data_IF_879081014762
#
_entry.id   IF_879081014762
#
_cell.length_a   1.000
_cell.length_b   1.000
_cell.length_c   1.000
_cell.angle_alpha   90.00
_cell.angle_beta   90.00
_cell.angle_gamma   90.00
#
_symmetry.space_group_name_H-M   'P 1'
#
loop_
_entity.id
_entity.type
_entity.pdbx_description
1 polymer ?
#
# COMPACT_ATOMS: atom_id res chain seq x y z
N UNK A 1 -48.02 -10.08 -16.77
CA UNK A 1 -46.69 -10.16 -17.20
C UNK A 1 -45.80 -10.18 -16.76
N UNK A 2 -45.09 -11.19 -16.74
CA UNK A 2 -44.01 -11.69 -15.61
C UNK A 2 -42.86 -10.59 -16.38
N UNK A 3 -42.30 -9.74 -15.28
CA UNK A 3 -40.88 -9.16 -15.70
C UNK A 3 -39.61 -10.05 -15.93
N UNK A 4 -39.33 -10.42 -17.16
CA UNK A 4 -37.96 -11.43 -17.41
C UNK A 4 -36.77 -10.53 -16.93
N UNK A 5 -36.59 -10.96 -16.11
CA UNK A 5 -35.12 -10.73 -15.49
C UNK A 5 -33.93 -10.46 -16.09
N UNK A 6 -33.21 -9.43 -16.77
CA UNK A 6 -32.11 -9.40 -17.20
C UNK A 6 -31.23 -10.57 -17.26
N UNK A 7 -30.61 -11.60 -17.82
CA UNK A 7 -29.60 -12.31 -17.63
C UNK A 7 -28.18 -12.15 -16.91
N UNK A 8 -28.49 -12.31 -15.62
CA UNK A 8 -27.24 -12.48 -14.52
C UNK A 8 -26.09 -12.87 -15.51
N UNK A 9 -25.25 -11.99 -16.11
CA UNK A 9 -23.84 -11.74 -16.51
C UNK A 9 -22.47 -12.71 -15.87
N UNK A 10 -22.44 -13.87 -16.40
CA UNK A 10 -21.53 -14.71 -15.63
C UNK A 10 -19.95 -13.86 -15.68
N UNK A 11 -19.26 -14.15 -14.22
CA UNK A 11 -18.13 -12.85 -14.07
C UNK A 11 -17.07 -13.63 -15.32
N UNK A 12 -16.75 -12.11 -15.58
CA UNK A 12 -15.47 -12.21 -16.79
C UNK A 12 -14.44 -12.57 -15.77
N UNK A 13 -13.96 -13.62 -16.59
CA UNK A 13 -12.37 -14.57 -15.98
C UNK A 13 -11.21 -14.20 -16.74
N UNK A 14 -11.50 -14.22 -17.75
CA UNK A 14 -10.63 -14.19 -19.23
C UNK A 14 -11.24 -13.09 -19.99
N UNK A 15 -9.95 -12.62 -20.89
CA UNK A 15 -9.85 -11.67 -21.50
C UNK A 15 -11.08 -11.85 -23.09
N UNK A 16 -11.22 -13.27 -22.96
CA UNK A 16 -11.79 -14.17 -23.87
C UNK A 16 -13.61 -14.28 -23.70
N UNK A 17 -14.00 -13.56 -22.69
CA UNK A 17 -15.48 -13.16 -21.83
C UNK A 17 -15.21 -12.17 -22.71
N UNK A 18 -14.78 -11.02 -22.62
CA UNK A 18 -15.17 -9.58 -23.06
C UNK A 18 -16.24 -9.91 -24.23
N UNK A 19 -16.89 -8.85 -24.45
CA UNK A 19 -17.80 -8.81 -25.18
C UNK A 19 -17.29 -8.22 -26.73
N UNK A 20 -16.47 -7.27 -26.34
CA UNK A 20 -15.48 -5.70 -27.15
C UNK A 20 -14.49 -7.22 -28.11
N UNK A 21 -14.18 -7.77 -27.21
CA UNK A 21 -13.08 -8.86 -27.87
C UNK A 21 -13.55 -9.68 -28.65
N UNK A 22 -14.83 -10.69 -28.32
CA UNK A 22 -15.40 -11.28 -29.43
C UNK A 22 -15.81 -10.83 -30.74
N UNK A 23 -16.47 -9.47 -30.91
CA UNK A 23 -16.90 -8.92 -31.64
C UNK A 23 -15.48 -8.45 -32.74
N UNK A 24 -14.58 -8.00 -32.00
CA UNK A 24 -13.30 -7.44 -32.10
C UNK A 24 -12.92 -8.58 -33.12
N UNK A 25 -12.55 -9.82 -32.95
CA UNK A 25 -12.22 -10.95 -33.05
C UNK A 25 -12.89 -11.52 -34.39
N UNK A 26 -14.38 -11.63 -34.76
CA UNK A 26 -15.43 -11.78 -35.36
C UNK A 26 -15.09 -10.77 -36.79
N UNK A 27 -14.55 -9.66 -36.54
CA UNK A 27 -14.64 -8.69 -37.12
C UNK A 27 -12.86 -8.96 -37.77
N UNK A 28 -12.07 -9.07 -37.55
CA UNK A 28 -10.84 -9.62 -37.58
C UNK A 28 -10.43 -10.44 -38.64
N UNK A 29 -11.48 -11.76 -38.20
CA UNK A 29 -11.53 -13.04 -39.13
C UNK A 29 -11.84 -12.51 -40.40
N UNK A 30 -13.12 -11.72 -40.79
CA UNK A 30 -13.56 -11.11 -41.96
C UNK A 30 -12.79 -10.30 -42.86
N UNK A 31 -12.00 -8.91 -42.31
CA UNK A 31 -10.48 -8.52 -42.78
C UNK A 31 -9.83 -9.91 -43.31
N UNK A 32 -9.27 -10.93 -42.31
CA UNK A 32 -8.57 -12.12 -43.02
C UNK A 32 -8.94 -12.54 -44.65
N UNK A 33 -10.55 -12.70 -44.48
CA UNK A 33 -11.30 -13.10 -45.41
C UNK A 33 -11.04 -12.21 -47.15
N UNK A 34 -10.66 -10.94 -46.41
CA UNK A 34 -10.82 -9.98 -47.19
C UNK A 34 -9.24 -9.59 -47.86
N UNK A 35 -8.17 -9.95 -47.02
CA UNK A 35 -6.93 -9.74 -47.62
C UNK A 35 -6.74 -11.21 -48.28
N UNK A 36 -7.09 -12.33 -48.03
CA UNK A 36 -6.80 -13.05 -49.02
C UNK A 36 -7.12 -13.21 -50.88
N UNK A 37 -8.51 -12.33 -50.88
CA UNK A 37 -8.66 -11.67 -52.30
C UNK A 37 -8.83 -11.06 -53.08
N UNK A 38 -7.60 -10.18 -52.36
CA UNK A 38 -7.25 -8.75 -52.48
C UNK A 38 -6.24 -9.31 -53.69
N UNK A 39 -6.10 -8.40 -54.85
CA UNK A 39 -5.43 -8.59 -56.38
C UNK A 39 -3.96 -9.31 -56.02
N UNK A 40 -2.96 -9.37 -56.32
CA UNK A 40 -1.14 -9.89 -56.29
C UNK A 40 -0.64 -8.36 -56.19
N UNK A 41 -0.97 -7.90 -56.74
CA UNK A 41 -0.18 -6.56 -56.85
C UNK A 41 -0.39 -5.96 -55.58
N UNK A 42 -1.55 -5.90 -54.58
CA UNK A 42 -1.52 -5.49 -53.36
C UNK A 42 -1.52 -6.12 -52.24
N UNK A 43 -0.48 -7.43 -52.48
CA UNK A 43 -0.26 -8.29 -51.52
C UNK A 43 0.88 -7.92 -50.28
N UNK A 44 1.41 -7.08 -50.72
CA UNK A 44 2.24 -6.50 -49.37
C UNK A 44 2.22 -5.10 -49.39
N UNK A 45 1.15 -4.18 -49.53
CA UNK A 45 0.97 -2.66 -48.50
C UNK A 45 -0.65 -3.09 -48.60
N UNK A 46 -1.54 -3.44 -48.96
CA UNK A 46 -2.93 -3.15 -48.34
C UNK A 46 -3.31 -4.26 -47.53
N UNK A 47 -3.28 -4.92 -48.14
CA UNK A 47 -3.43 -6.78 -47.30
C UNK A 47 -2.48 -7.14 -45.75
N UNK A 48 -1.56 -6.77 -46.10
CA UNK A 48 -0.78 -6.93 -44.93
C UNK A 48 -0.73 -5.52 -43.72
N UNK A 49 -1.21 -4.51 -44.21
CA UNK A 49 -1.88 -3.49 -43.46
C UNK A 49 -3.10 -3.53 -42.92
N UNK A 50 -3.63 -4.33 -43.47
CA UNK A 50 -5.18 -4.84 -42.92
C UNK A 50 -4.99 -5.86 -41.90
N UNK A 51 -4.03 -6.42 -42.17
CA UNK A 51 -3.83 -7.78 -41.16
C UNK A 51 -3.69 -6.95 -39.98
N UNK A 52 -2.42 -6.32 -39.66
CA UNK A 52 -1.62 -5.82 -38.80
C UNK A 52 -2.85 -4.67 -38.00
N UNK A 53 -3.01 -3.82 -38.84
CA UNK A 53 -4.19 -3.09 -38.20
C UNK A 53 -5.39 -3.95 -37.25
N UNK A 54 -5.95 -4.96 -37.94
CA UNK A 54 -6.74 -5.96 -37.48
C UNK A 54 -6.65 -6.71 -36.31
N UNK A 55 -5.42 -7.45 -36.50
CA UNK A 55 -4.31 -8.01 -35.29
C UNK A 55 -4.38 -7.19 -33.90
N UNK A 56 -3.74 -5.76 -34.34
CA UNK A 56 -3.57 -4.69 -32.92
C UNK A 56 -5.20 -4.46 -32.21
N UNK A 57 -6.04 -4.28 -33.09
CA UNK A 57 -7.00 -4.14 -32.34
C UNK A 57 -7.46 -5.13 -31.22
N UNK A 58 -7.57 -6.66 -31.44
CA UNK A 58 -7.67 -7.49 -30.83
C UNK A 58 -6.52 -7.97 -29.84
N UNK A 59 -5.55 -7.60 -29.85
CA UNK A 59 -3.66 -8.01 -28.97
C UNK A 59 -4.48 -6.55 -28.00
N UNK A 60 -4.24 -5.13 -28.25
CA UNK A 60 -4.62 -4.26 -27.66
C UNK A 60 -5.65 -4.91 -26.84
N UNK A 61 -6.51 -5.37 -26.75
CA UNK A 61 -7.49 -5.19 -26.04
C UNK A 61 -7.34 -6.42 -24.94
N UNK A 62 -6.55 -7.69 -25.21
CA UNK A 62 -6.17 -8.33 -24.48
C UNK A 62 -5.36 -8.25 -23.91
N UNK A 63 -4.07 -7.41 -24.22
CA UNK A 63 -3.06 -6.90 -23.61
C UNK A 63 -3.78 -5.94 -22.69
N UNK A 64 -4.60 -5.16 -23.10
CA UNK A 64 -5.08 -4.32 -22.04
C UNK A 64 -6.22 -4.78 -20.70
N UNK A 65 -6.48 -6.01 -20.96
CA UNK A 65 -7.21 -7.03 -20.00
C UNK A 65 -6.50 -7.78 -19.13
N UNK A 66 -5.51 -7.88 -19.62
CA UNK A 66 -4.10 -8.87 -18.57
C UNK A 66 -3.34 -7.82 -17.94
N UNK A 67 -2.96 -6.87 -18.14
CA UNK A 67 -2.70 -5.42 -17.69
C UNK A 67 -3.83 -5.12 -16.40
N UNK A 68 -2.81 -4.71 -15.26
CA UNK A 68 -3.60 -5.07 -14.13
C UNK A 68 -4.36 -3.05 -13.92
N UNK A 69 -3.89 -2.27 -14.39
CA UNK A 69 -4.18 -1.05 -14.17
C UNK A 69 -4.95 -0.67 -15.05
N UNK A 70 -5.95 0.32 -14.64
CA UNK A 70 -7.06 1.25 -15.46
C UNK A 70 -6.77 2.08 -16.41
N UNK A 71 -5.85 3.02 -16.14
CA UNK A 71 -5.43 3.73 -16.96
C UNK A 71 -4.50 2.91 -18.14
N UNK A 72 -3.65 1.98 -18.12
CA UNK A 72 -3.08 0.98 -19.33
C UNK A 72 -4.07 0.19 -19.77
N UNK A 73 -5.07 -0.10 -19.14
CA UNK A 73 -6.22 -1.04 -20.43
C UNK A 73 -7.10 0.30 -20.74
N UNK A 74 -7.39 1.52 -19.65
CA UNK A 74 -7.61 2.59 -21.14
C UNK A 74 -6.96 3.21 -22.09
N UNK A 75 -5.48 2.86 -22.01
CA UNK A 75 -4.61 3.50 -23.17
C UNK A 75 -4.49 2.52 -24.32
N UNK A 76 -4.47 1.21 -23.68
CA UNK A 76 -5.03 0.00 -24.56
C UNK A 76 -5.86 0.08 -25.62
N UNK A 77 -7.01 0.30 -24.93
CA UNK A 77 -8.29 0.77 -25.49
C UNK A 77 -8.48 1.64 -26.33
N UNK A 78 -7.37 3.32 -26.10
CA UNK A 78 -7.13 4.18 -27.28
C UNK A 78 -6.59 3.85 -28.17
N UNK A 79 -5.53 3.09 -28.22
CA UNK A 79 -4.78 2.27 -28.99
C UNK A 79 -5.32 1.37 -30.40
N UNK A 80 -5.76 0.25 -29.38
CA UNK A 80 -6.80 -0.69 -30.32
C UNK A 80 -7.98 0.29 -30.79
N UNK A 81 -8.71 1.56 -30.68
CA UNK A 81 -9.37 2.65 -31.40
C UNK A 81 -8.35 3.04 -32.35
N UNK A 82 -7.25 3.57 -32.20
CA UNK A 82 -6.22 3.93 -33.20
C UNK A 82 -6.58 2.95 -34.45
N UNK A 83 -5.89 2.08 -34.38
CA UNK A 83 -6.15 0.65 -35.09
C UNK A 83 -7.19 0.49 -35.98
N UNK A 84 -8.44 0.59 -35.20
CA UNK A 84 -9.85 0.92 -35.82
C UNK A 84 -9.70 1.45 -36.80
N UNK A 85 -9.40 2.89 -36.46
CA UNK A 85 -9.74 4.19 -37.37
C UNK A 85 -8.57 4.16 -38.71
N UNK A 86 -7.42 3.38 -38.24
CA UNK A 86 -6.86 3.41 -39.58
C UNK A 86 -7.16 2.01 -40.70
N UNK A 87 -7.70 1.20 -40.12
CA UNK A 87 -8.10 -0.20 -40.59
C UNK A 87 -9.53 0.32 -41.24
N UNK A 88 -10.48 1.18 -40.93
CA UNK A 88 -11.64 1.59 -41.55
C UNK A 88 -10.99 2.51 -42.94
N UNK A 89 -9.56 2.97 -43.01
CA UNK A 89 -9.61 3.71 -43.50
C UNK A 89 -8.73 3.48 -44.93
N UNK A 90 -8.04 2.21 -44.62
CA UNK A 90 -7.95 0.85 -45.87
C UNK A 90 -9.06 0.14 -46.26
N UNK A 91 -9.87 0.21 -45.68
CA UNK A 91 -11.39 -0.52 -46.35
C UNK A 91 -12.20 0.80 -47.10
N UNK A 92 -12.03 1.94 -46.63
CA UNK A 92 -12.62 3.07 -47.87
C UNK A 92 -11.87 2.85 -49.06
N UNK A 93 -10.22 3.10 -49.18
CA UNK A 93 -9.38 2.61 -49.94
C UNK A 93 -9.65 1.45 -51.13
N UNK A 94 -9.92 0.56 -50.44
CA UNK A 94 -10.11 -0.82 -50.97
C UNK A 94 -11.45 -0.77 -51.69
N UNK A 95 -12.41 -0.27 -51.43
CA UNK A 95 -13.81 0.28 -52.23
C UNK A 95 -13.73 1.32 -53.29
N UNK A 96 -12.70 2.88 -52.71
CA UNK A 96 -12.54 3.42 -53.82
C UNK A 96 -12.07 2.79 -55.33
N UNK A 97 -10.99 1.86 -55.20
CA UNK A 97 -10.07 1.61 -55.96
C UNK A 97 -11.02 0.29 -56.49
N UNK A 98 -11.95 -0.03 -55.92
CA UNK A 98 -13.19 -1.60 -56.53
C UNK A 98 -12.16 -2.92 -56.17
N UNK A 99 -11.32 -2.86 -55.28
CA UNK A 99 -10.60 -4.05 -54.90
C UNK A 99 -12.16 -4.52 -54.24
N UNK A 100 -13.13 -4.15 -53.30
CA UNK A 100 -13.89 -4.21 -52.58
C UNK A 100 -14.92 -3.85 -53.04
N UNK A 101 -16.44 -4.65 -53.17
CA UNK A 101 -17.57 -4.74 -53.33
C UNK A 101 -18.40 -3.65 -52.45
N UNK A 102 -18.57 -2.76 -53.14
CA UNK A 102 -19.45 -0.89 -51.78
C UNK A 102 -20.55 -2.41 -51.14
N UNK A 103 -21.56 -3.27 -51.28
CA UNK A 103 -22.24 -3.80 -50.47
C UNK A 103 -21.07 -4.46 -49.10
N UNK A 104 -19.90 -5.28 -49.79
CA UNK A 104 -19.14 -5.83 -48.90
C UNK A 104 -18.94 -4.86 -47.79
N UNK A 105 -18.19 -3.48 -48.54
CA UNK A 105 -17.37 -2.42 -47.44
C UNK A 105 -18.59 -2.10 -46.42
N UNK A 106 -20.10 -1.60 -46.77
CA UNK A 106 -20.82 -1.07 -45.98
C UNK A 106 -20.84 -2.38 -45.12
N UNK A 107 -20.85 -3.59 -44.76
CA UNK A 107 -20.89 -4.46 -44.03
C UNK A 107 -20.17 -4.33 -42.69
N UNK A 108 -18.57 -4.47 -43.87
CA UNK A 108 -17.49 -4.13 -42.59
C UNK A 108 -17.17 -2.83 -42.00
N UNK A 109 -17.68 -1.58 -42.72
CA UNK A 109 -18.15 -0.70 -41.80
C UNK A 109 -18.95 -0.77 -40.89
N UNK A 110 -20.10 -1.31 -40.70
CA UNK A 110 -21.55 -1.57 -39.80
C UNK A 110 -20.50 -2.52 -38.56
N UNK A 111 -19.56 -3.52 -39.07
CA UNK A 111 -19.26 -4.08 -37.64
C UNK A 111 -18.03 -3.65 -37.13
N UNK A 112 -17.31 -2.59 -38.06
CA UNK A 112 -16.38 -1.40 -37.49
C UNK A 112 -16.45 -0.58 -36.11
N UNK A 113 -18.05 0.11 -36.69
CA UNK A 113 -18.59 0.73 -36.02
C UNK A 113 -19.57 -0.26 -34.66
N UNK A 114 -19.42 -1.40 -34.50
CA UNK A 114 -20.14 -1.72 -33.84
C UNK A 114 -18.75 -2.01 -33.07
N UNK A 115 -17.84 -2.07 -33.21
CA UNK A 115 -16.51 -2.85 -32.41
C UNK A 115 -16.12 -1.62 -31.67
N UNK A 116 -16.28 0.19 -32.72
CA UNK A 116 -15.70 1.54 -31.73
C UNK A 116 -16.69 1.15 -30.49
N UNK A 117 -18.53 1.28 -31.13
CA UNK A 117 -19.15 1.07 -29.23
C UNK A 117 -18.93 0.71 -28.52
N UNK A 118 -18.28 -0.62 -28.79
CA UNK A 118 -18.23 -1.67 -27.48
C UNK A 118 -16.71 -1.24 -26.95
N UNK A 119 -15.91 -1.00 -27.86
CA UNK A 119 -14.77 -0.03 -27.03
C UNK A 119 -14.81 0.89 -26.55
N UNK A 120 -15.74 1.86 -26.76
CA UNK A 120 -15.93 2.72 -26.08
C UNK A 120 -17.15 2.75 -25.18
N UNK A 121 -17.80 1.70 -24.74
CA UNK A 121 -17.88 1.41 -23.67
C UNK A 121 -17.49 0.67 -22.71
N UNK A 122 -16.31 -0.35 -23.18
CA UNK A 122 -15.40 -0.82 -22.29
C UNK A 122 -14.37 0.30 -21.66
N UNK A 123 -14.18 1.35 -22.33
CA UNK A 123 -13.45 2.05 -22.28
C UNK A 123 -13.68 3.24 -20.82
N UNK A 124 -15.37 3.42 -21.02
CA UNK A 124 -16.03 3.63 -19.78
C UNK A 124 -16.16 3.33 -18.96
N UNK A 125 -16.13 2.22 -19.04
CA UNK A 125 -16.74 1.53 -18.03
C UNK A 125 -15.20 1.07 -17.11
N UNK A 126 -13.93 0.96 -17.84
CA UNK A 126 -12.76 1.00 -16.99
C UNK A 126 -12.33 2.64 -16.28
N UNK A 127 -12.37 3.51 -16.71
CA UNK A 127 -11.92 4.34 -16.50
C UNK A 127 -13.21 4.82 -15.37
N UNK A 128 -14.51 4.38 -15.19
CA UNK A 128 -15.85 4.85 -14.14
C UNK A 128 -14.81 4.06 -12.64
N UNK A 129 -13.78 2.65 -13.31
CA UNK A 129 -13.27 2.08 -11.67
C UNK A 129 -12.29 3.66 -10.91
N UNK A 130 -12.05 4.37 -11.67
CA UNK A 130 -11.85 5.29 -11.03
C UNK A 130 -11.90 6.43 -10.22
N UNK A 131 -13.27 6.21 -10.07
CA UNK A 131 -13.80 7.03 -9.43
C UNK A 131 -14.66 6.07 -8.25
N UNK A 132 -14.85 4.81 -8.40
CA UNK A 132 -14.71 3.97 -6.49
C UNK A 132 -13.51 4.23 -5.97
N UNK A 133 -12.51 3.76 -6.16
CA UNK A 133 -11.31 4.15 -5.57
C UNK A 133 -10.48 5.03 -5.14
N UNK A 134 -11.18 6.59 -5.86
CA UNK A 134 -11.05 7.66 -5.26
C UNK A 134 -11.47 8.15 -3.87
N UNK A 135 -13.21 6.98 -3.99
CA UNK A 135 -13.69 7.94 -2.58
C UNK A 135 -12.99 7.45 -1.13
N UNK A 136 -11.65 6.67 -1.32
CA UNK A 136 -11.41 5.93 -0.19
C UNK A 136 -10.03 7.00 0.77
N UNK A 137 -9.72 7.85 -0.36
CA UNK A 137 -8.65 8.85 0.70
C UNK A 137 -10.12 10.63 0.50
N UNK A 138 -10.21 11.01 1.93
CA UNK A 138 -10.60 11.95 2.30
C UNK A 138 -9.64 13.62 1.33
N UNK A 139 -10.75 13.79 0.94
CA UNK A 139 -10.56 15.38 0.06
C UNK A 139 -10.23 16.34 1.12
N UNK A 140 -9.58 16.11 2.21
CA UNK A 140 -9.03 17.29 3.31
C UNK A 140 -7.48 17.65 2.94
N UNK A 141 -6.59 16.63 2.17
CA UNK A 141 -5.54 17.66 1.58
C UNK A 141 -5.93 18.77 1.02
N UNK A 142 -5.62 19.72 1.73
CA UNK A 142 -5.59 21.15 1.42
C UNK A 142 -4.12 21.43 0.54
N UNK A 143 -4.76 22.05 -0.81
CA UNK A 143 -3.88 22.32 -2.02
C UNK A 143 -2.27 22.72 -1.62
N UNK A 144 -1.86 22.09 -0.89
CA UNK A 144 -0.08 22.26 -0.53
C UNK A 144 0.71 20.85 -0.93
N UNK A 145 1.53 20.88 -1.81
CA UNK A 145 2.54 19.93 -2.02
C UNK A 145 2.64 19.10 -0.50
N UNK A 146 3.11 17.53 -0.67
CA UNK A 146 3.32 16.74 0.11
C UNK A 146 4.68 16.33 0.37
N UNK A 147 5.70 16.04 1.58
CA UNK A 147 7.01 15.69 1.63
C UNK A 147 6.15 14.40 2.24
N UNK A 148 6.33 13.27 1.93
CA UNK A 148 6.59 11.85 2.19
C UNK A 148 7.39 11.10 2.23
N UNK A 149 7.07 10.25 3.42
CA UNK A 149 7.58 8.64 3.01
C UNK A 149 6.96 7.49 3.46
N UNK A 150 6.96 6.80 2.68
CA UNK A 150 6.39 5.30 2.56
C UNK A 150 6.98 4.07 2.94
N UNK A 151 6.33 2.98 4.03
CA UNK A 151 6.48 1.99 5.00
C UNK A 151 5.56 1.77 6.16
N UNK A 152 6.39 0.32 6.20
CA UNK A 152 5.07 -0.15 6.90
C UNK A 152 5.40 0.48 8.70
N UNK A 153 5.98 1.31 9.00
CA UNK A 153 6.65 1.43 10.25
C UNK A 153 6.44 0.48 11.56
N UNK A 154 6.41 -0.84 11.54
CA UNK A 154 6.44 -1.51 12.68
C UNK A 154 7.53 -0.94 13.47
N UNK A 155 7.27 -0.74 14.74
CA UNK A 155 7.94 -0.46 15.96
C UNK A 155 8.16 1.39 15.91
N UNK A 156 8.15 1.73 14.93
CA UNK A 156 8.58 2.91 14.80
C UNK A 156 10.28 3.17 15.73
N UNK A 157 10.92 2.43 15.29
CA UNK A 157 12.16 2.21 15.88
C UNK A 157 12.75 3.80 15.07
N UNK A 158 14.24 3.56 15.91
CA UNK A 158 15.36 4.87 15.68
C UNK A 158 15.45 5.14 14.41
N UNK A 159 15.51 4.05 13.10
CA UNK A 159 15.60 4.34 11.81
C UNK A 159 14.32 5.29 11.52
N UNK A 160 12.99 4.55 11.31
CA UNK A 160 11.96 5.38 11.24
C UNK A 160 11.94 6.81 12.03
N UNK A 161 12.06 7.01 13.51
CA UNK A 161 12.25 8.50 13.85
C UNK A 161 12.62 9.31 13.01
N UNK A 162 13.90 9.05 12.79
CA UNK A 162 14.64 9.46 12.19
C UNK A 162 14.37 10.02 10.56
N UNK A 163 13.90 9.10 10.06
CA UNK A 163 13.17 9.28 8.64
C UNK A 163 12.29 9.74 8.59
N UNK A 164 11.09 10.07 9.76
CA UNK A 164 9.93 10.76 10.03
C UNK A 164 10.37 12.01 10.28
N UNK A 165 11.55 12.27 11.13
CA UNK A 165 11.58 13.31 11.42
C UNK A 165 12.08 14.00 10.60
N UNK A 166 13.22 13.51 9.53
CA UNK A 166 13.45 14.19 8.12
C UNK A 166 12.18 14.28 6.87
N UNK A 167 11.62 13.82 7.23
CA UNK A 167 10.63 14.44 6.40
C UNK A 167 9.42 15.58 6.71
N UNK A 168 9.47 15.92 8.21
CA UNK A 168 9.09 16.89 8.98
C UNK A 168 9.68 17.93 8.92
N UNK A 169 11.07 17.98 9.18
CA UNK A 169 11.58 18.58 8.76
C UNK A 169 11.71 19.30 7.72
N UNK A 170 11.68 18.69 6.27
CA UNK A 170 11.61 19.01 5.33
C UNK A 170 9.90 19.58 4.62
N UNK A 171 9.36 19.48 5.45
CA UNK A 171 8.18 19.75 4.59
C UNK A 171 7.88 21.00 5.15
N UNK A 172 8.45 21.35 6.57
CA UNK A 172 8.40 22.75 7.20
C UNK A 172 9.20 23.66 6.49
N UNK A 173 10.31 23.01 5.71
CA UNK A 173 11.51 24.02 5.21
C UNK A 173 10.63 24.65 3.68
N UNK A 174 9.46 23.60 3.49
CA UNK A 174 9.18 23.92 1.98
C UNK A 174 7.94 24.56 2.26
N UNK A 175 7.28 24.87 3.24
CA UNK A 175 5.95 24.95 3.83
C UNK A 175 4.81 23.70 3.09
N UNK A 176 5.32 22.85 3.04
CA UNK A 176 4.36 21.51 2.89
C UNK A 176 3.83 20.44 4.09
N UNK A 177 3.26 19.64 3.05
CA UNK A 177 2.65 19.16 4.31
C UNK A 177 3.56 17.63 4.37
N UNK A 178 4.09 17.30 6.11
CA UNK A 178 4.68 16.15 6.76
C UNK A 178 3.63 14.73 6.46
N UNK A 179 4.03 13.90 5.31
CA UNK A 179 2.76 12.93 5.28
C UNK A 179 3.59 11.32 5.68
N UNK A 180 3.26 10.74 6.38
CA UNK A 180 3.78 9.23 6.22
C UNK A 180 2.64 8.42 5.73
N UNK A 181 3.30 7.50 5.11
CA UNK A 181 2.28 6.40 3.83
C UNK A 181 2.47 4.61 4.55
N UNK A 182 1.44 4.29 5.10
CA UNK A 182 1.26 2.95 5.87
C UNK A 182 0.33 2.19 5.57
N UNK A 183 0.01 1.00 5.54
CA UNK A 183 -0.21 -0.07 5.47
C UNK A 183 -1.19 -0.99 6.08
N UNK A 184 -2.61 -1.37 5.80
CA UNK A 184 -3.65 -1.94 6.75
C UNK A 184 -4.23 -3.18 5.97
N UNK A 185 -4.42 -4.17 5.75
CA UNK A 185 -3.17 -5.08 7.55
C UNK A 185 -1.78 -5.03 6.89
N UNK A 186 -0.77 -5.61 7.60
CA UNK A 186 0.66 -5.58 7.03
C UNK A 186 0.59 -6.30 5.57
N UNK A 187 1.60 -5.95 4.96
CA UNK A 187 1.86 -6.42 3.38
C UNK A 187 2.02 -8.16 3.36
N UNK A 188 2.75 -8.27 4.71
CA UNK A 188 3.16 -10.23 5.06
C UNK A 188 2.08 -10.56 5.50
N UNK A 189 0.97 -9.89 5.92
CA UNK A 189 -0.21 -10.58 7.01
C UNK A 189 -1.26 -10.90 5.69
N UNK A 190 -0.78 -10.14 4.42
CA UNK A 190 -2.16 -10.24 3.56
C UNK A 190 -1.42 -11.63 2.43
N UNK A 191 -0.27 -11.37 2.17
CA UNK A 191 0.26 -11.75 1.20
C UNK A 191 0.52 -13.57 1.42
N UNK A 192 1.59 -14.00 2.97
CA UNK A 192 1.42 -15.09 3.54
C UNK A 192 1.19 -15.14 5.01
N UNK A 193 -0.25 -15.37 5.25
CA UNK A 193 -0.52 -15.07 6.97
C UNK A 193 0.12 -16.14 7.71
N UNK A 194 0.30 -17.48 7.36
CA UNK A 194 1.30 -18.06 7.97
C UNK A 194 2.95 -17.98 8.61
N UNK A 195 2.95 -16.85 7.99
CA UNK A 195 4.83 -16.35 8.13
C UNK A 195 4.64 -14.93 8.04
N UNK A 196 3.15 -14.54 8.68
CA UNK A 196 3.07 -12.86 9.32
C UNK A 196 3.60 -12.86 10.32
N UNK A 197 5.18 -11.62 11.02
CA UNK A 197 5.15 -11.63 11.93
C UNK A 197 4.30 -11.01 12.82
N UNK A 198 4.26 -11.32 14.06
CA UNK A 198 3.93 -10.85 15.50
C UNK A 198 4.19 -9.45 15.32
N UNK A 199 3.25 -8.33 15.00
CA UNK A 199 3.03 -6.97 14.62
C UNK A 199 3.75 -6.49 16.23
N UNK A 200 5.06 -5.23 16.02
CA UNK A 200 5.69 -4.75 17.29
C UNK A 200 4.19 -3.57 17.41
N UNK A 201 3.25 -2.98 16.61
CA UNK A 201 3.11 -1.72 16.80
C UNK A 201 1.70 -2.07 16.20
N UNK A 202 0.70 -2.40 16.87
CA UNK A 202 -0.81 -1.95 15.98
C UNK A 202 -0.97 -0.35 15.17
N UNK A 203 -1.91 -0.79 14.07
CA UNK A 203 -1.78 0.43 14.22
C UNK A 203 -2.27 2.19 14.85
N UNK A 204 -3.03 1.67 15.49
CA UNK A 204 -3.45 2.81 16.77
C UNK A 204 -2.29 3.03 17.45
N UNK A 205 -1.47 2.21 18.13
CA UNK A 205 -0.46 2.49 18.01
C UNK A 205 0.72 3.19 17.53
N UNK A 206 0.88 2.78 16.65
CA UNK A 206 1.68 3.31 15.42
C UNK A 206 1.40 4.92 15.17
N UNK A 207 0.29 5.33 14.93
CA UNK A 207 -0.75 6.24 14.33
C UNK A 207 -0.19 7.36 15.49
N UNK A 208 -0.62 6.81 16.88
CA UNK A 208 0.47 7.85 17.91
C UNK A 208 1.55 8.08 17.98
N UNK A 209 2.44 7.67 17.75
CA UNK A 209 3.95 7.47 17.89
C UNK A 209 4.53 8.27 16.62
N UNK A 210 3.49 8.09 15.49
CA UNK A 210 3.88 8.82 14.05
C UNK A 210 3.67 10.02 14.27
N UNK A 211 2.32 10.55 14.75
CA UNK A 211 1.60 11.83 15.14
C UNK A 211 2.55 12.31 16.37
N UNK A 212 3.14 11.85 17.34
CA UNK A 212 3.82 12.35 18.22
C UNK A 212 5.64 12.83 17.94
N UNK A 213 5.77 12.68 16.50
CA UNK A 213 6.99 12.65 16.04
C UNK A 213 7.15 14.42 14.69
N UNK A 214 5.37 14.65 14.86
CA UNK A 214 4.82 15.80 14.19
C UNK A 214 4.95 15.58 12.86
N UNK A 215 4.23 13.97 12.68
CA UNK A 215 3.75 14.12 11.21
C UNK A 215 2.32 14.98 10.83
N UNK A 216 2.26 15.76 9.95
CA UNK A 216 0.65 15.84 9.94
C UNK A 216 -0.45 15.24 9.55
N UNK A 217 0.01 14.49 8.65
CA UNK A 217 -1.08 13.28 8.08
C UNK A 217 -0.16 12.03 8.20
N UNK A 218 -1.11 11.03 8.32
CA UNK A 218 -0.91 9.56 8.36
C UNK A 218 -1.56 9.05 7.41
N UNK A 219 -1.31 8.56 5.83
CA UNK A 219 -2.24 7.87 5.19
C UNK A 219 -2.43 6.26 5.35
N UNK A 220 -3.44 5.61 5.59
CA UNK A 220 -3.18 3.88 5.57
C UNK A 220 -3.78 3.92 4.55
N UNK A 221 -2.80 2.81 3.54
CA UNK A 221 -3.80 2.58 2.36
C UNK A 221 -4.15 1.04 3.24
N UNK A 222 -5.56 0.74 2.40
CA UNK A 222 -5.89 -0.99 2.76
C UNK A 222 -4.92 -1.51 1.64
N UNK A 223 -4.33 -2.52 2.51
CA UNK A 223 -3.45 -3.87 1.78
C UNK A 223 -4.29 -4.79 1.32
N UNK A 224 -4.76 -4.87 0.12
CA UNK A 224 -5.51 -5.79 -0.65
C UNK A 224 -5.21 -6.11 -1.50
N UNK A 225 -5.65 -7.07 -2.73
CA UNK A 225 -5.25 -7.21 -3.97
C UNK A 225 -5.24 -6.92 -5.13
N UNK A 226 -5.88 -5.47 -5.42
CA UNK A 226 -5.56 -4.12 -6.11
C UNK A 226 -4.31 -3.46 -5.22
N UNK A 227 -4.28 -3.36 -4.68
CA UNK A 227 -2.94 -2.42 -4.45
C UNK A 227 -1.82 -3.07 -4.57
N UNK A 228 -1.55 -4.50 -3.97
CA UNK A 228 -0.99 -5.93 -4.12
C UNK A 228 -0.57 -5.55 -5.61
N UNK A 229 -1.08 -5.55 -6.41
CA UNK A 229 -1.07 -5.66 -7.78
C UNK A 229 -0.64 -4.28 -9.19
N UNK A 230 -0.51 -3.51 -8.20
CA UNK A 230 0.19 -2.21 -8.81
C UNK A 230 1.49 -2.15 -8.78
N UNK A 231 2.30 -2.25 -10.04
CA UNK A 231 3.15 -1.88 -10.79
C UNK A 231 3.74 -0.12 -9.93
N UNK A 232 5.19 -0.36 -9.76
CA UNK A 232 5.94 0.82 -9.65
C UNK A 232 5.16 2.11 -10.40
N UNK A 233 5.17 1.97 -11.26
CA UNK A 233 4.63 3.18 -12.31
C UNK A 233 3.30 3.86 -11.38
N UNK A 234 2.41 2.40 -11.61
CA UNK A 234 0.99 2.77 -10.89
C UNK A 234 1.32 2.97 -9.46
N UNK A 235 1.80 2.35 -9.04
CA UNK A 235 1.99 3.39 -7.26
C UNK A 235 2.26 5.14 -7.40
N UNK A 236 3.58 5.18 -7.97
CA UNK A 236 4.01 6.23 -8.04
C UNK A 236 3.18 7.41 -8.72
N UNK A 237 2.06 7.22 -9.69
CA UNK A 237 1.24 8.24 -10.51
C UNK A 237 -0.15 8.28 -9.69
N UNK A 238 -0.80 6.83 -9.45
CA UNK A 238 -1.66 7.31 -8.95
C UNK A 238 -2.06 7.35 -7.67
N UNK A 239 -1.09 6.97 -6.39
CA UNK A 239 -1.05 7.35 -5.42
C UNK A 239 -0.27 8.21 -5.07
N UNK A 240 0.88 8.41 -5.42
CA UNK A 240 1.85 9.55 -4.75
C UNK A 240 1.56 11.27 -5.64
N UNK A 241 1.17 10.96 -6.97
CA UNK A 241 1.40 11.72 -7.70
C UNK A 241 0.13 12.51 -7.72
N UNK A 242 -1.16 11.79 -7.92
CA UNK A 242 -2.47 12.22 -8.23
C UNK A 242 -3.15 12.45 -6.86
N UNK A 243 -2.71 11.30 -5.79
CA UNK A 243 -3.83 11.59 -4.55
C UNK A 243 -2.88 12.20 -3.88
N UNK A 244 -1.62 12.23 -3.15
CA UNK A 244 -1.32 12.88 -2.36
C UNK A 244 -0.03 14.03 -3.12
N UNK A 245 -0.11 14.28 -4.40
CA UNK A 245 0.48 15.73 -4.88
C UNK A 245 2.05 15.97 -4.14
N UNK A 246 2.47 14.72 -4.31
CA UNK A 246 3.99 14.39 -3.71
C UNK A 246 5.03 15.57 -4.47
N UNK A 247 5.94 16.70 -3.71
CA UNK A 247 7.11 16.97 -4.10
C UNK A 247 7.99 16.31 -3.50
N UNK A 248 8.33 15.62 -2.79
CA UNK A 248 9.89 14.97 -2.06
C UNK A 248 9.00 13.98 -1.55
N UNK A 249 9.81 12.38 -2.46
CA UNK A 249 9.71 10.97 -1.29
C UNK A 249 11.33 10.52 -0.67
N UNK A 250 10.78 10.73 0.92
CA UNK A 250 12.26 10.07 1.83
C UNK A 250 11.76 8.80 1.98
N UNK A 251 12.94 7.80 1.68
CA UNK A 251 12.71 6.35 1.40
C UNK A 251 13.95 6.10 2.30
N UNK A 252 14.28 4.99 2.93
CA UNK A 252 15.82 4.19 3.38
C UNK A 252 15.72 3.33 2.47
N UNK A 253 17.33 3.00 2.03
CA UNK A 253 18.33 2.11 0.92
C UNK A 253 17.54 0.88 0.65
N UNK A 254 16.67 -0.04 1.50
CA UNK A 254 16.05 -0.81 1.22
C UNK A 254 14.94 -1.23 0.83
N UNK A 255 14.42 0.59 0.30
CA UNK A 255 12.84 0.56 0.12
C UNK A 255 12.34 -0.35 -1.43
N UNK A 256 11.23 -1.26 -1.19
CA UNK A 256 11.04 -1.74 -2.24
C UNK A 256 9.24 -1.55 -2.21
N UNK A 257 8.91 -1.34 -3.63
CA UNK A 257 7.08 -1.26 -3.68
C UNK A 257 6.98 -1.75 -4.89
N UNK A 258 5.72 -1.73 -5.53
CA UNK A 258 4.84 -2.25 -6.74
C UNK A 258 4.78 -3.64 -6.73
N UNK A 259 3.91 -4.53 -7.32
CA UNK A 259 3.95 -5.81 -7.71
C UNK A 259 4.77 -6.44 -7.62
N UNK A 260 5.38 -7.48 -6.79
CA UNK A 260 5.93 -8.35 -6.48
C UNK A 260 7.49 -7.55 -5.73
N UNK A 261 7.48 -6.76 -5.17
CA UNK A 261 8.49 -5.73 -5.32
C UNK A 261 9.62 -5.25 -6.21
N UNK A 262 8.87 -5.50 -7.53
CA UNK A 262 9.65 -5.08 -8.55
C UNK A 262 10.67 -3.60 -8.35
N UNK A 263 10.06 -2.48 -7.44
CA UNK A 263 10.69 -1.23 -7.80
C UNK A 263 11.25 -0.75 -6.93
N UNK A 264 12.33 -0.35 -6.81
CA UNK A 264 13.37 -0.23 -5.77
C UNK A 264 13.89 1.59 -6.23
N UNK A 265 14.80 2.12 -4.56
CA UNK A 265 15.33 3.46 -5.21
C UNK A 265 15.32 3.99 -6.36
N UNK A 266 16.51 3.07 -7.24
CA UNK A 266 16.86 3.59 -8.53
C UNK A 266 15.59 4.03 -9.90
N UNK A 267 14.41 2.57 -9.64
CA UNK A 267 13.07 2.99 -10.32
C UNK A 267 12.13 4.04 -9.79
N UNK A 268 12.38 4.30 -8.20
CA UNK A 268 11.78 5.50 -7.90
C UNK A 268 12.34 6.29 -8.16
N UNK A 269 13.84 6.90 -8.32
CA UNK A 269 14.50 7.87 -8.92
C UNK A 269 14.06 8.48 -10.47
N UNK A 270 14.56 7.39 -11.29
CA UNK A 270 13.54 7.35 -12.50
C UNK A 270 12.02 8.22 -12.73
N UNK A 271 11.33 7.50 -12.25
CA UNK A 271 10.00 7.71 -11.73
C UNK A 271 9.61 9.11 -11.52
N UNK A 272 10.67 10.00 -10.58
CA UNK A 272 10.64 11.06 -10.16
C UNK A 272 10.83 12.08 -10.44
N UNK A 273 11.95 11.89 -11.71
CA UNK A 273 12.04 12.98 -12.87
C UNK A 273 11.51 12.55 -14.12
N UNK A 274 10.60 11.59 -13.98
CA UNK A 274 9.85 11.60 -15.15
C UNK A 274 8.32 12.50 -14.46
N UNK A 275 7.99 12.25 -13.23
CA UNK A 275 6.57 12.59 -12.98
C UNK A 275 6.72 14.26 -12.11
N UNK A 276 8.09 14.44 -11.98
CA UNK A 276 8.25 15.97 -11.66
C UNK A 276 8.86 16.41 -10.14
N UNK A 277 9.11 15.09 -9.31
CA UNK A 277 9.06 15.03 -8.03
C UNK A 277 10.50 14.91 -7.39
N UNK A 278 10.99 15.11 -6.21
CA UNK A 278 12.39 14.75 -5.82
C UNK A 278 12.30 13.16 -5.11
N UNK A 279 13.20 12.67 -5.08
CA UNK A 279 13.45 11.56 -3.94
C UNK A 279 14.82 12.12 -2.49
N UNK A 280 14.51 11.43 -1.69
CA UNK A 280 15.95 11.78 -0.70
C UNK A 280 16.22 10.46 -0.41
N UNK A 281 17.35 9.93 -0.38
CA UNK A 281 17.65 8.70 0.41
C UNK A 281 18.26 8.91 1.84
N UNK A 282 17.35 8.20 2.80
CA UNK A 282 17.48 8.45 4.28
C UNK A 282 18.05 7.42 4.94
N UNK A 283 18.89 7.98 5.91
CA UNK A 283 20.47 6.62 6.62
C UNK A 283 19.52 5.24 6.97
N UNK A 284 20.88 4.51 6.76
CA UNK A 284 21.20 3.24 7.15
C UNK A 284 21.59 3.03 8.84
N UNK A 285 20.20 2.90 9.39
CA UNK A 285 20.80 1.99 10.70
C UNK A 285 20.57 0.87 10.78
N UNK A 286 21.65 0.16 11.11
CA UNK A 286 21.61 -1.42 10.81
C UNK A 286 20.09 -2.02 11.72
N UNK A 287 19.56 -2.74 10.46
CA UNK A 287 17.77 -3.36 11.36
C UNK A 287 18.20 -4.66 12.51
N UNK A 288 17.57 -4.12 13.73
CA UNK A 288 17.04 -4.19 14.81
C UNK A 288 16.10 -5.04 14.48
N UNK A 289 15.81 -6.48 14.32
CA UNK A 289 14.66 -7.15 14.27
C UNK A 289 14.39 -7.61 15.58
N UNK A 290 13.13 -7.11 15.91
CA UNK A 290 12.61 -7.12 17.33
C UNK A 290 11.59 -7.97 17.48
N UNK A 291 11.28 -9.11 18.27
CA UNK A 291 10.43 -9.82 18.79
C UNK A 291 9.75 -9.31 19.88
N UNK A 292 8.33 -9.92 20.62
CA UNK A 292 8.19 -10.24 22.05
C UNK A 292 9.05 -10.58 22.93
N UNK A 293 9.67 -9.62 23.90
CA UNK A 293 10.14 -9.74 24.91
C UNK A 293 10.47 -11.31 25.30
N UNK A 294 11.71 -11.80 25.73
CA UNK A 294 11.70 -13.25 25.72
C UNK A 294 11.20 -13.51 27.25
N UNK A 295 10.36 -14.96 27.32
CA UNK A 295 9.73 -15.08 28.86
C UNK A 295 10.47 -14.92 30.01
N UNK A 296 9.91 -14.15 30.68
CA UNK A 296 10.22 -13.87 32.19
C UNK A 296 9.70 -12.68 33.02
N UNK A 297 9.99 -11.85 33.84
CA UNK A 297 9.55 -11.09 34.50
C UNK A 297 10.74 -9.37 34.62
N UNK A 298 9.67 -8.68 33.97
CA UNK A 298 10.34 -7.30 33.58
C UNK A 298 9.66 -6.13 34.36
N UNK A 299 10.23 -5.10 34.29
CA UNK A 299 10.37 -3.87 34.74
C UNK A 299 9.42 -3.25 33.82
N UNK A 300 8.28 -2.33 34.08
CA UNK A 300 7.44 -2.22 33.20
C UNK A 300 6.49 -0.78 33.41
N UNK A 301 6.11 0.07 33.00
CA UNK A 301 4.95 1.01 33.03
C UNK A 301 3.74 0.52 32.38
N UNK A 302 2.89 0.92 32.76
CA UNK A 302 1.06 0.69 32.26
C UNK A 302 0.48 1.89 32.56
N UNK A 303 0.31 2.28 31.00
CA UNK A 303 -0.67 3.53 30.63
C UNK A 303 -2.20 2.67 30.85
N UNK A 304 -2.58 3.12 31.68
CA UNK A 304 -4.52 2.65 31.90
C UNK A 304 -5.15 3.48 31.57
N UNK A 305 -5.77 4.36 30.14
CA UNK A 305 -6.10 5.31 29.91
C UNK A 305 -5.43 6.25 29.72
N UNK A 306 -5.45 7.81 30.36
CA UNK A 306 -4.39 8.51 30.68
C UNK A 306 -3.30 8.77 31.46
N UNK A 307 -3.63 7.43 32.52
CA UNK A 307 -2.82 7.18 33.86
C UNK A 307 -1.82 6.48 33.41
N UNK A 308 -0.67 6.85 33.94
CA UNK A 308 0.54 6.34 33.59
C UNK A 308 1.27 5.58 35.32
N UNK A 309 1.40 4.29 35.01
CA UNK A 309 1.53 3.41 36.83
C UNK A 309 2.92 2.75 36.15
N UNK A 310 4.25 2.95 37.15
CA UNK A 310 5.07 2.20 37.40
C UNK A 310 4.21 0.41 37.80
N UNK A 311 5.00 -0.45 37.12
CA UNK A 311 4.65 -1.75 37.02
C UNK A 311 5.87 -3.00 37.17
N UNK A 312 5.06 -4.08 37.25
CA UNK A 312 5.88 -5.63 36.98
C UNK A 312 5.05 -6.16 35.87
N UNK A 313 5.48 -6.60 34.89
CA UNK A 313 4.52 -7.52 34.30
C UNK A 313 5.79 -8.96 34.11
N UNK A 314 5.05 -9.93 34.04
CA UNK A 314 5.29 -11.26 33.96
C UNK A 314 5.15 -11.96 32.57
N UNK A 315 5.82 -12.29 31.54
CA UNK A 315 5.44 -12.75 29.93
C UNK A 315 5.83 -14.07 30.19
N UNK A 316 4.94 -15.31 30.07
CA UNK A 316 4.66 -16.43 30.11
C UNK A 316 4.27 -17.26 29.88
N UNK A 317 3.76 -18.52 30.05
CA UNK A 317 2.81 -19.33 29.14
C UNK A 317 1.92 -20.05 30.67
N UNK A 318 0.57 -19.77 30.40
CA UNK A 318 -0.43 -20.64 31.35
C UNK A 318 -0.62 -22.23 30.87
N UNK A 319 -0.35 -22.87 31.68
CA UNK A 319 -0.89 -24.38 32.08
C UNK A 319 -2.21 -24.45 31.63
N UNK A 320 -2.94 -24.45 30.32
CA UNK A 320 -4.24 -24.65 30.16
C UNK A 320 -4.39 -26.13 29.46
N UNK A 321 -5.17 -27.08 29.75
CA UNK A 321 -5.18 -28.48 28.84
C UNK A 321 -5.28 -27.91 27.33
N UNK A 322 -4.71 -28.31 27.18
CA UNK A 322 -4.51 -28.39 25.18
C UNK A 322 -4.50 -27.52 24.77
N UNK A 323 -4.01 -25.85 25.07
CA UNK A 323 -3.24 -24.59 24.26
C UNK A 323 -1.95 -23.87 25.19
N UNK A 324 -1.13 -23.57 24.51
CA UNK A 324 -0.24 -23.30 24.64
C UNK A 324 -0.29 -21.28 25.01
N UNK A 325 -1.26 -20.89 25.48
CA UNK A 325 -1.23 -19.75 25.36
C UNK A 325 -0.09 -18.71 25.93
N UNK A 326 0.51 -18.00 25.37
CA UNK A 326 1.27 -17.05 25.44
C UNK A 326 0.39 -15.89 26.55
N UNK A 327 0.68 -15.44 28.21
CA UNK A 327 0.36 -14.70 28.93
C UNK A 327 1.35 -13.54 29.04
N UNK A 328 0.18 -12.19 29.07
CA UNK A 328 1.28 -11.18 29.77
C UNK A 328 0.33 -10.70 30.92
N UNK A 329 1.14 -11.11 32.01
CA UNK A 329 0.09 -10.69 33.59
C UNK A 329 0.97 -9.28 34.21
N UNK A 330 0.14 -8.20 34.45
CA UNK A 330 0.69 -6.91 35.41
C UNK A 330 0.57 -6.60 36.06
N UNK A 331 1.10 -6.87 37.27
CA UNK A 331 1.27 -5.86 38.45
C UNK A 331 1.33 -4.29 38.52
N UNK A 332 0.46 -3.88 38.63
CA UNK A 332 0.89 -2.16 38.89
C UNK A 332 1.24 -1.54 40.58
N UNK A 333 2.41 -1.40 40.66
CA UNK A 333 2.96 -0.93 41.93
C UNK A 333 1.46 0.31 42.45
N UNK A 334 1.90 0.21 43.97
CA UNK A 334 0.97 1.00 44.94
C UNK A 334 0.13 1.77 43.88
N UNK A 335 -0.71 0.91 43.31
CA UNK A 335 -2.34 1.62 42.70
C UNK A 335 -3.32 0.68 44.15
N UNK A 336 -4.58 1.52 44.60
CA UNK A 336 -5.38 0.75 44.98
C UNK A 336 -6.37 1.88 44.13
N UNK A 337 -6.88 0.53 43.81
CA UNK A 337 -8.70 0.87 42.62
C UNK A 337 -8.94 -0.11 42.20
N UNK A 338 -10.37 -0.11 41.43
CA UNK A 338 -10.72 -1.35 40.35
C UNK A 338 -10.08 -1.02 39.17
N UNK A 339 -10.06 -1.86 38.10
CA UNK A 339 -9.60 -0.86 36.93
C UNK A 339 -10.57 -1.56 36.25
N UNK A 340 -11.32 -0.75 35.64
CA UNK A 340 -12.22 -0.68 34.25
C UNK A 340 -11.81 -1.78 32.83
N UNK A 341 -12.57 -2.36 32.33
CA UNK A 341 -12.52 -3.09 31.38
C UNK A 341 -11.59 -1.81 30.20
N UNK A 342 -10.65 -1.48 30.20
CA UNK A 342 -9.92 -0.51 29.26
C UNK A 342 -8.91 -0.79 28.50
N UNK A 343 -8.59 -0.70 27.59
CA UNK A 343 -7.05 -0.83 26.44
C UNK A 343 -5.84 -0.43 27.90
N UNK A 344 -5.07 -1.30 27.39
CA UNK A 344 -4.12 -1.51 28.32
C UNK A 344 -2.76 -1.20 27.60
N UNK A 345 -1.71 -0.47 27.82
CA UNK A 345 -0.44 -0.53 27.28
C UNK A 345 0.98 -0.50 27.95
N UNK A 346 1.74 -1.77 27.70
CA UNK A 346 2.70 -2.21 28.85
C UNK A 346 3.98 -1.19 27.85
N UNK A 347 5.04 -0.54 28.80
CA UNK A 347 6.51 0.15 27.91
C UNK A 347 7.38 -1.29 28.99
N UNK A 348 8.22 -1.85 28.10
CA UNK A 348 9.34 -2.77 29.01
C UNK A 348 10.51 -1.92 29.43
N UNK A 349 10.72 -1.54 29.93
CA UNK A 349 12.18 -1.10 30.67
C UNK A 349 13.42 -1.99 31.59
N UNK A 350 13.18 -3.08 32.18
CA UNK A 350 14.65 -3.86 32.27
C UNK A 350 13.61 -4.93 32.85
N UNK A 351 14.82 -6.08 31.80
CA UNK A 351 14.28 -7.22 32.74
C UNK A 351 14.72 -7.49 34.13
N UNK A 352 13.64 -8.71 34.86
CA UNK A 352 14.25 -8.55 35.80
C UNK A 352 15.22 -10.18 36.33
N UNK A 353 14.19 -11.04 35.74
CA UNK A 353 14.28 -12.77 35.89
C UNK A 353 13.89 -13.32 34.61
N UNK A 354 14.33 -14.53 34.54
CA UNK A 354 13.59 -15.92 33.88
C UNK A 354 12.35 -16.16 34.50
N UNK A 355 11.30 -16.86 34.16
CA UNK A 355 9.95 -17.23 34.71
C UNK A 355 10.50 -18.36 35.94
N UNK A 356 10.01 -18.71 36.80
CA UNK A 356 10.57 -19.85 37.52
C UNK A 356 8.95 -20.38 37.89
N UNK A 357 8.84 -21.84 38.32
CA UNK A 357 7.90 -22.38 39.23
C UNK A 357 8.23 -22.32 39.91
N UNK A 358 7.06 -21.85 40.89
CA UNK A 358 7.15 -22.23 42.69
C UNK A 358 6.23 -23.69 43.41
N UNK A 359 6.93 -23.87 44.38
CA UNK A 359 6.53 -25.01 44.69
C UNK A 359 5.04 -24.72 45.53
N UNK A 360 4.68 -23.72 46.18
CA UNK A 360 3.68 -23.29 46.91
C UNK A 360 2.92 -21.99 46.72
N UNK A 361 2.40 -21.18 46.91
CA UNK A 361 1.78 -20.04 46.91
C UNK A 361 2.49 -18.91 48.28
N UNK A 362 3.33 -19.16 49.06
CA UNK A 362 3.78 -18.99 49.94
C UNK A 362 5.29 -18.18 49.34
N UNK A 363 5.62 -19.01 48.61
CA UNK A 363 7.35 -18.66 47.89
C UNK A 363 6.58 -17.60 47.52
N UNK A 364 6.00 -17.97 46.46
CA UNK A 364 5.35 -17.30 44.48
C UNK A 364 5.07 -15.55 45.54
N UNK A 365 4.59 -15.60 46.50
CA UNK A 365 4.29 -13.91 47.36
C UNK A 365 5.27 -13.25 47.50
N UNK A 366 6.26 -14.58 48.10
CA UNK A 366 7.54 -13.83 48.69
C UNK A 366 8.47 -13.39 47.55
N UNK A 367 8.06 -14.16 46.35
CA UNK A 367 9.04 -13.80 44.94
C UNK A 367 8.47 -12.50 44.46
N UNK A 368 7.22 -12.34 44.54
CA UNK A 368 6.43 -11.02 44.30
C UNK A 368 7.08 -9.91 44.41
N UNK A 369 6.95 -9.72 45.74
CA UNK A 369 7.53 -8.93 47.06
C UNK A 369 9.11 -8.17 46.68
N UNK A 370 10.17 -9.31 46.28
CA UNK A 370 11.51 -9.09 45.69
C UNK A 370 11.04 -8.63 44.25
N UNK A 371 10.25 -8.66 43.69
CA UNK A 371 10.22 -8.51 42.27
C UNK A 371 9.57 -7.58 41.98
N UNK A 372 8.68 -6.56 42.92
CA UNK A 372 8.28 -5.18 43.35
C UNK A 372 9.12 -4.79 43.99
N UNK A 373 9.73 -5.13 44.93
CA UNK A 373 11.12 -4.01 45.48
C UNK A 373 12.31 -3.63 44.58
N UNK A 374 12.94 -4.96 44.17
CA UNK A 374 13.87 -4.10 42.66
C UNK A 374 13.35 -3.06 41.69
N UNK A 375 12.29 -3.27 41.52
CA UNK A 375 11.32 -2.38 40.38
C UNK A 375 11.05 -0.80 41.13
N UNK A 376 10.65 -1.07 42.04
CA UNK A 376 10.59 -0.12 43.39
C UNK A 376 12.14 0.72 43.31
N UNK A 377 13.60 -0.05 42.99
CA UNK A 377 14.66 0.57 43.09
C UNK A 377 14.85 1.06 41.92
N UNK A 378 14.24 0.22 40.97
CA UNK A 378 14.97 0.83 39.75
C UNK A 378 14.47 2.28 39.19
N UNK A 379 12.79 2.48 39.60
CA UNK A 379 12.35 3.55 39.27
C UNK A 379 12.91 4.64 40.05
N UNK A 380 13.51 4.53 41.52
CA UNK A 380 13.63 5.61 42.28
C UNK A 380 15.08 6.25 41.47
N UNK A 381 16.35 5.15 41.01
CA UNK A 381 17.24 5.21 40.05
C UNK A 381 17.35 6.32 38.92
N UNK A 382 16.05 5.83 38.26
CA UNK A 382 15.75 6.41 36.76
C UNK A 382 15.66 8.04 37.22
N UNK A 383 14.71 8.38 38.11
CA UNK A 383 14.24 8.87 38.61
C UNK A 383 15.49 10.67 38.85
N UNK A 384 16.38 9.69 39.15
CA UNK A 384 17.53 10.64 39.90
C UNK A 384 18.57 10.82 38.91
N UNK A 385 18.55 9.63 37.90
CA UNK A 385 19.39 9.34 36.44
C UNK A 385 18.76 10.94 35.57
N UNK A 386 17.60 11.00 35.56
CA UNK A 386 16.59 11.95 34.52
C UNK A 386 17.06 13.38 35.39
N UNK A 387 16.96 13.63 36.51
CA UNK A 387 16.70 15.13 36.98
C UNK A 387 18.27 15.33 36.68
N UNK A 388 19.63 14.60 37.40
CA UNK A 388 20.79 14.87 36.83
C UNK A 388 21.18 15.02 35.59
N UNK A 389 20.63 14.30 34.31
CA UNK A 389 20.68 14.91 32.90
C UNK A 389 19.70 16.22 32.45
N UNK A 390 18.93 16.36 33.40
CA UNK A 390 17.83 17.51 32.66
C UNK A 390 18.72 19.10 33.35
N UNK A 391 19.01 18.47 34.57
CA UNK A 391 20.03 19.49 35.01
C UNK A 391 21.26 19.95 34.43
N UNK A 392 21.81 19.43 34.06
CA UNK A 392 23.23 19.37 33.43
C UNK A 392 23.10 20.03 31.80
N UNK A 393 22.17 20.27 31.16
CA UNK A 393 21.21 20.32 30.33
C UNK A 393 20.45 22.13 29.77
N UNK A 394 20.47 22.40 31.24
CA UNK A 394 20.37 23.80 31.43
C UNK A 394 21.43 24.74 31.20
N UNK A 395 21.61 26.03 29.99
CA UNK A 395 22.33 26.81 29.75
C UNK A 395 22.89 27.95 30.55
N UNK A 396 24.05 27.81 30.93
CA UNK A 396 24.36 28.61 31.72
C UNK A 396 24.57 29.76 31.41
N UNK A 397 23.31 30.86 31.99
CA UNK A 397 23.36 32.12 32.18
C UNK A 397 24.23 32.55 32.92
N UNK A 398 25.12 32.67 32.10
CA UNK A 398 26.41 33.84 32.91
C UNK A 398 25.64 34.99 33.04
N UNK A 399 26.13 35.55 34.29
CA UNK A 399 25.53 36.96 34.77
C UNK A 399 26.65 37.88 33.82
N UNK A 400 25.62 38.98 33.16
CA UNK A 400 26.97 39.92 32.50
C UNK A 400 26.94 41.35 33.84
N UNK A 401 28.04 40.61 34.51
CA UNK A 401 28.98 41.99 34.78
C UNK A 401 29.55 43.12 33.98
#
# INVERSE_FOLDING_TARGET
MTDAASPSKSPIKDFKDLEVWQVARRFRNEIYKVAKRLPDIETFAPASQMRRAATSITANIAEGFGRFGFMENAQACRQARGSLYELRDHLTTCVDEGYLPTTEGDRLEAMAHKVGRLLNGYLRATLAMKKAVARSVPSTVKAVAAVLTVGNFDGVHLAHQRLLGNVVETARSQGATAVAVTFEPHPVKFLAPDHAPKLLTPLERKARLIEALGIDLLVVLPFNRELARLSPLEFVREILVVKLRVSSVHVGPNFRFGYRQSGDIEVLGELARQEGFRTVPTLNLAPVEEQVPKIGVYVTRTRLGEDLHDSVTNVGHKPTFGDHRLTVETYLLNFAGEIAQTEMEIEFLYRLRDEMKFQNPAILKVQIQEDARRSLKFFRLLKTFRQRRAGALAPHSRPRS
#
